data_IF_751730197078
#
_entry.id   IF_751730197078
#
_cell.length_a   1.000
_cell.length_b   1.000
_cell.length_c   1.000
_cell.angle_alpha   90.00
_cell.angle_beta   90.00
_cell.angle_gamma   90.00
#
_symmetry.space_group_name_H-M   'P 1'
#
loop_
_entity.id
_entity.type
_entity.pdbx_description
1 polymer ?
#
# COMPACT_ATOMS: atom_id res chain seq x y z
N UNK A 1 -7.75 -10.78 -16.28
CA UNK A 1 -6.64 -11.02 -15.64
C UNK A 1 -6.19 -10.22 -14.46
N UNK A 2 -6.21 -10.05 -13.31
CA UNK A 2 -5.46 -9.12 -12.83
C UNK A 2 -4.30 -10.05 -11.30
N UNK A 3 -2.77 -9.60 -11.63
CA UNK A 3 -2.09 -10.03 -10.56
C UNK A 3 -1.36 -9.27 -9.24
N UNK A 4 -1.55 -9.66 -8.38
CA UNK A 4 -0.50 -9.26 -7.16
C UNK A 4 0.84 -9.23 -7.22
N UNK A 5 1.36 -8.67 -6.95
CA UNK A 5 2.90 -8.90 -7.23
C UNK A 5 3.58 -8.02 -5.81
N UNK A 6 4.51 -9.25 -5.02
CA UNK A 6 4.73 -8.83 -3.74
C UNK A 6 5.97 -7.45 -4.43
N UNK A 7 6.82 -7.07 -3.46
CA UNK A 7 7.54 -5.96 -3.66
C UNK A 7 8.96 -6.58 -3.66
N UNK A 8 9.36 -7.86 -3.35
CA UNK A 8 10.28 -8.39 -3.32
C UNK A 8 10.50 -9.34 -4.65
N UNK A 9 9.70 -9.24 -5.72
CA UNK A 9 9.35 -9.91 -7.13
C UNK A 9 9.54 -8.81 -7.74
N UNK A 10 10.56 -8.69 -9.04
CA UNK A 10 11.22 -7.90 -10.32
C UNK A 10 9.61 -7.89 -11.40
N UNK A 11 9.89 -7.19 -11.47
CA UNK A 11 8.21 -6.91 -12.35
C UNK A 11 8.49 -7.29 -13.75
N UNK A 12 9.60 -7.58 -14.48
CA UNK A 12 10.07 -8.48 -15.12
C UNK A 12 10.14 -9.77 -15.39
N UNK A 13 10.11 -10.38 -13.93
CA UNK A 13 9.85 -11.94 -13.74
C UNK A 13 8.57 -12.11 -13.39
N UNK A 14 7.68 -11.35 -13.12
CA UNK A 14 5.96 -11.55 -13.16
C UNK A 14 5.41 -11.07 -14.63
N UNK A 15 5.98 -10.70 -15.20
CA UNK A 15 5.78 -10.26 -16.44
C UNK A 15 6.09 -11.23 -17.56
N UNK A 16 7.06 -12.11 -17.47
CA UNK A 16 7.65 -13.33 -17.79
C UNK A 16 6.81 -14.20 -17.65
N UNK A 17 6.74 -14.97 -16.39
CA UNK A 17 5.95 -15.75 -15.91
C UNK A 17 4.54 -16.07 -16.10
N UNK A 18 3.97 -15.07 -16.61
CA UNK A 18 2.47 -14.89 -16.74
C UNK A 18 1.98 -14.41 -18.46
N UNK A 19 3.64 -14.21 -19.01
CA UNK A 19 3.60 -14.78 -20.49
C UNK A 19 3.83 -15.85 -21.30
N UNK A 20 4.60 -16.35 -20.41
CA UNK A 20 4.64 -18.00 -20.43
C UNK A 20 3.68 -19.23 -20.59
N UNK A 21 2.63 -18.45 -19.43
CA UNK A 21 1.14 -19.27 -18.60
C UNK A 21 0.66 -18.51 -20.07
N UNK A 22 0.55 -17.59 -20.57
CA UNK A 22 -0.34 -17.37 -21.82
C UNK A 22 0.10 -17.87 -23.12
N UNK A 23 1.57 -18.59 -23.45
CA UNK A 23 1.92 -18.81 -24.57
C UNK A 23 1.42 -20.53 -24.45
N UNK A 24 1.65 -20.84 -23.62
CA UNK A 24 1.08 -22.57 -23.15
C UNK A 24 -0.66 -22.49 -23.31
N UNK A 25 -0.99 -21.87 -23.07
CA UNK A 25 -2.48 -21.46 -23.05
C UNK A 25 -2.79 -21.54 -24.62
N UNK A 26 -2.26 -20.66 -25.60
CA UNK A 26 -2.46 -20.32 -26.78
C UNK A 26 -2.30 -21.04 -27.41
N UNK A 27 -1.21 -22.20 -27.31
CA UNK A 27 -0.99 -23.48 -28.10
C UNK A 27 -1.97 -24.75 -28.06
N UNK A 28 -1.91 -24.65 -26.59
CA UNK A 28 -3.30 -25.55 -25.98
C UNK A 28 -4.79 -25.46 -26.87
N UNK A 29 -4.93 -24.51 -26.61
CA UNK A 29 -6.53 -23.81 -27.30
C UNK A 29 -5.85 -22.83 -28.51
N UNK A 30 -5.53 -22.84 -29.94
CA UNK A 30 -5.04 -22.11 -30.96
C UNK A 30 -6.15 -21.23 -31.71
N UNK A 31 -7.48 -21.95 -31.61
CA UNK A 31 -8.60 -21.76 -32.24
C UNK A 31 -9.51 -20.31 -31.71
N UNK A 32 -9.18 -20.32 -30.08
CA UNK A 32 -10.02 -19.29 -29.21
C UNK A 32 -9.38 -18.01 -29.59
N UNK A 33 -8.54 -17.55 -30.37
CA UNK A 33 -8.28 -16.36 -30.83
C UNK A 33 -7.56 -15.75 -29.39
N UNK A 34 -6.42 -15.92 -28.82
CA UNK A 34 -6.47 -15.19 -27.42
C UNK A 34 -5.47 -14.28 -27.69
N UNK A 35 -5.23 -13.45 -26.89
CA UNK A 35 -4.57 -12.34 -27.15
C UNK A 35 -3.74 -12.01 -25.85
N UNK A 36 -2.47 -10.94 -25.58
CA UNK A 36 -1.56 -10.67 -24.63
C UNK A 36 -1.73 -9.18 -24.66
N UNK A 37 -2.11 -8.53 -23.74
CA UNK A 37 -2.13 -7.30 -23.45
C UNK A 37 -1.66 -7.07 -21.72
N UNK A 38 -0.52 -5.99 -21.59
CA UNK A 38 -0.49 -5.41 -20.31
C UNK A 38 -1.12 -3.97 -20.21
N UNK A 39 -2.42 -4.15 -19.61
CA UNK A 39 -2.83 -2.88 -19.40
C UNK A 39 -2.17 -2.00 -18.00
N UNK A 40 -1.44 -2.38 -17.10
CA UNK A 40 -1.26 -1.91 -15.74
C UNK A 40 -0.10 -2.46 -15.29
N UNK A 41 0.84 -1.88 -15.17
CA UNK A 41 2.54 -2.60 -14.25
C UNK A 41 2.78 -1.70 -13.36
N UNK A 42 2.29 -1.73 -12.24
CA UNK A 42 2.65 -1.24 -11.17
C UNK A 42 3.26 -2.07 -9.91
N UNK A 43 4.83 -1.83 -9.29
CA UNK A 43 4.99 -3.26 -8.07
C UNK A 43 4.36 -2.38 -7.12
N UNK A 44 5.04 -3.87 -6.13
CA UNK A 44 4.85 -4.00 -4.79
C UNK A 44 5.51 -2.50 -4.11
N UNK A 45 5.09 -2.11 -2.83
CA UNK A 45 5.70 -1.08 -2.20
C UNK A 45 6.08 -1.78 -0.96
N UNK A 46 7.06 -1.47 -0.44
CA UNK A 46 7.11 -1.78 1.40
C UNK A 46 8.53 -0.59 1.74
N UNK A 47 8.55 -0.69 2.74
CA UNK A 47 9.06 0.45 3.77
C UNK A 47 9.83 -0.15 5.30
N UNK A 48 10.80 -0.18 5.36
CA UNK A 48 11.89 -0.52 6.55
C UNK A 48 10.99 -0.10 7.62
N UNK A 49 10.80 -1.12 8.63
CA UNK A 49 9.77 -0.99 10.17
C UNK A 49 10.79 0.18 10.73
N UNK A 50 12.12 0.34 10.75
CA UNK A 50 13.50 1.09 11.17
C UNK A 50 13.21 2.29 11.09
N UNK A 51 12.67 2.87 9.60
CA UNK A 51 12.76 4.09 8.70
C UNK A 51 12.32 5.03 9.80
N UNK A 52 12.83 6.54 10.12
CA UNK A 52 12.26 7.60 11.20
C UNK A 52 10.79 7.51 10.88
N UNK A 53 10.63 7.73 9.33
CA UNK A 53 9.13 7.96 9.28
C UNK A 53 7.75 6.77 9.80
N UNK A 54 8.17 5.44 9.66
CA UNK A 54 7.81 4.70 10.68
C UNK A 54 7.84 4.78 12.16
N UNK A 55 8.64 5.46 12.72
CA UNK A 55 9.12 5.32 14.31
C UNK A 55 7.64 6.64 14.78
N UNK A 56 8.21 7.72 14.11
CA UNK A 56 7.37 9.07 14.25
C UNK A 56 6.12 8.81 14.52
N UNK A 57 5.43 7.95 13.09
CA UNK A 57 4.05 7.97 13.56
C UNK A 57 3.76 6.55 14.52
N UNK A 58 4.44 5.98 14.62
CA UNK A 58 4.24 4.67 15.70
C UNK A 58 4.36 5.38 17.50
N UNK A 59 5.42 6.71 17.34
CA UNK A 59 4.97 7.08 18.72
C UNK A 59 4.12 8.23 18.29
N UNK A 60 3.63 8.74 17.53
CA UNK A 60 2.34 9.63 17.52
C UNK A 60 1.12 9.19 17.68
N UNK A 61 0.79 7.97 16.95
CA UNK A 61 0.03 7.39 17.37
C UNK A 61 -0.35 6.41 18.69
N UNK A 62 0.75 6.01 19.04
CA UNK A 62 0.90 5.61 20.27
C UNK A 62 0.15 6.54 21.36
N UNK A 63 0.89 7.87 21.19
CA UNK A 63 0.72 9.00 22.23
C UNK A 63 -1.24 9.60 22.13
N UNK A 64 -1.55 9.17 20.81
CA UNK A 64 -2.88 9.77 20.59
C UNK A 64 -3.78 8.78 20.87
N UNK A 65 -3.73 7.33 20.56
CA UNK A 65 -4.41 6.24 20.87
C UNK A 65 -4.49 5.18 21.87
N UNK A 66 -3.00 5.41 22.83
CA UNK A 66 -2.80 4.66 23.91
C UNK A 66 -2.51 3.16 23.27
N UNK A 67 -2.38 2.94 22.16
CA UNK A 67 -1.27 1.62 21.84
C UNK A 67 -0.77 1.85 20.59
N UNK A 68 0.53 0.96 20.22
CA UNK A 68 0.47 0.60 18.79
C UNK A 68 -0.50 0.50 17.64
N UNK A 69 0.35 1.00 16.58
CA UNK A 69 -0.82 0.91 15.32
C UNK A 69 -0.69 -0.54 14.73
N UNK A 70 -1.59 -1.16 14.06
CA UNK A 70 -1.98 -2.43 13.54
C UNK A 70 -1.00 -2.32 12.05
N UNK A 71 -0.28 -3.25 12.30
CA UNK A 71 0.65 -3.77 10.63
C UNK A 71 -0.45 -4.73 9.90
N UNK A 72 -0.19 -4.55 8.52
CA UNK A 72 -0.56 -5.23 7.60
C UNK A 72 0.26 -4.99 6.47
N UNK A 73 0.18 -6.58 6.03
CA UNK A 73 0.65 -6.83 4.32
C UNK A 73 -0.95 -6.61 3.37
N UNK A 74 -0.76 -5.84 2.42
CA UNK A 74 -2.23 -5.45 1.94
C UNK A 74 -1.93 -6.18 0.50
N UNK A 75 -3.18 -6.47 -0.40
CA UNK A 75 -3.07 -6.82 -1.59
C UNK A 75 -3.68 -5.72 -2.54
N UNK A 76 -4.21 -4.51 -2.59
CA UNK A 76 -4.36 -3.30 -3.09
C UNK A 76 -2.82 -2.35 -3.25
N UNK A 77 -3.24 -1.94 -4.47
CA UNK A 77 -1.73 -0.90 -4.64
C UNK A 77 -2.72 0.23 -4.16
N UNK A 78 -1.49 1.38 -3.96
CA UNK A 78 -1.41 2.55 -3.44
C UNK A 78 -0.34 3.48 -4.49
N UNK A 79 -0.24 5.24 -4.16
CA UNK A 79 0.51 5.78 -4.75
C UNK A 79 1.84 5.71 -4.53
N UNK A 80 2.24 4.79 -3.00
CA UNK A 80 3.31 3.99 -2.25
C UNK A 80 4.17 3.85 -3.62
N UNK A 81 3.62 2.84 -4.44
CA UNK A 81 4.40 2.09 -5.47
C UNK A 81 4.98 3.12 -6.55
N UNK A 82 4.01 4.21 -7.04
CA UNK A 82 5.19 5.49 -7.53
C UNK A 82 6.26 5.93 -6.74
N UNK A 83 5.65 6.32 -5.59
CA UNK A 83 6.82 7.34 -5.00
C UNK A 83 8.03 6.58 -4.72
N UNK A 84 8.44 5.22 -3.95
CA UNK A 84 9.39 4.34 -3.50
C UNK A 84 10.41 4.15 -5.12
N UNK A 85 9.32 4.02 -5.92
CA UNK A 85 10.29 3.94 -7.63
C UNK A 85 10.95 5.56 -7.61
N UNK A 86 10.95 6.51 -7.33
CA UNK A 86 11.44 8.20 -7.42
C UNK A 86 12.59 7.75 -6.47
N UNK A 87 12.69 6.83 -5.52
CA UNK A 87 13.78 6.70 -4.06
C UNK A 87 12.68 7.76 -2.70
N UNK A 88 11.38 7.79 -2.68
CA UNK A 88 11.00 8.70 -1.47
C UNK A 88 10.11 7.76 -0.86
N UNK A 89 10.90 7.32 0.19
CA UNK A 89 10.43 6.80 1.66
C UNK A 89 8.92 6.75 1.74
N UNK A 90 8.03 5.79 1.41
CA UNK A 90 6.70 6.13 1.85
C UNK A 90 6.05 5.04 2.11
N UNK A 91 4.97 5.78 3.21
CA UNK A 91 4.26 4.73 4.20
C UNK A 91 2.98 4.99 3.72
N UNK A 92 1.86 3.75 4.21
CA UNK A 92 0.47 3.93 3.92
C UNK A 92 -0.26 3.84 5.19
N UNK A 93 -0.77 5.09 5.97
CA UNK A 93 -1.62 4.92 7.44
C UNK A 93 -2.88 6.07 7.07
N UNK A 94 -3.48 5.23 7.94
CA UNK A 94 -4.90 6.54 7.67
C UNK A 94 -6.08 5.58 8.72
N UNK A 95 -7.31 5.40 8.56
CA UNK A 95 -8.63 5.48 9.14
C UNK A 95 -8.83 3.99 7.99
N UNK A 96 -8.97 2.95 9.23
CA UNK A 96 -9.88 2.06 8.42
C UNK A 96 -11.30 2.37 8.42
N UNK A 97 -12.14 2.10 7.06
CA UNK A 97 -13.71 2.33 7.17
C UNK A 97 -14.79 1.19 7.60
N UNK A 98 -13.82 0.09 8.66
CA UNK A 98 -14.29 -0.93 9.45
C UNK A 98 -15.31 -1.96 7.83
N UNK A 99 -16.32 -2.70 8.73
CA UNK A 99 -17.04 -3.86 7.85
C UNK A 99 -17.96 -2.95 6.89
N UNK A 100 -18.45 -2.60 6.19
CA UNK A 100 -19.36 -2.27 5.30
C UNK A 100 -20.65 -2.95 5.68
N UNK A 101 -21.75 -1.84 6.20
CA UNK A 101 -23.44 -2.34 6.07
C UNK A 101 -24.25 -1.69 5.06
N UNK A 102 -25.32 -1.69 5.59
CA UNK A 102 -26.71 -1.60 4.64
C UNK A 102 -26.06 0.31 4.17
N UNK A 103 -25.66 1.13 4.76
CA UNK A 103 -25.44 2.51 4.58
C UNK A 103 -23.94 2.71 3.45
N UNK A 104 -23.22 1.21 3.60
CA UNK A 104 -22.13 1.60 3.15
C UNK A 104 -20.85 2.01 3.79
N UNK A 105 -19.81 2.22 2.94
CA UNK A 105 -18.57 2.89 3.60
C UNK A 105 -18.56 4.02 4.37
N UNK A 106 -18.00 3.68 5.60
CA UNK A 106 -17.87 4.99 7.09
C UNK A 106 -16.73 5.07 7.41
N UNK A 107 -16.46 6.21 7.94
CA UNK A 107 -15.10 6.32 9.11
C UNK A 107 -15.86 6.90 10.18
N UNK A 108 -15.67 6.04 11.33
CA UNK A 108 -15.86 6.71 12.77
C UNK A 108 -15.31 8.17 12.84
N UNK A 109 -16.03 9.63 13.56
CA UNK A 109 -15.34 10.92 13.13
C UNK A 109 -14.62 10.74 13.98
N UNK A 110 -14.83 10.15 15.93
CA UNK A 110 -13.32 9.68 16.63
C UNK A 110 -11.86 9.62 16.03
N UNK A 111 -12.51 8.04 14.92
CA UNK A 111 -11.42 7.81 14.54
C UNK A 111 -10.30 9.06 13.74
N UNK A 112 -11.56 9.37 12.49
CA UNK A 112 -10.70 10.52 11.39
C UNK A 112 -10.30 11.40 12.51
N UNK A 113 -10.70 11.85 13.97
CA UNK A 113 -10.26 12.99 14.29
C UNK A 113 -8.56 13.15 15.48
N UNK A 114 -8.82 11.80 15.55
CA UNK A 114 -7.43 10.89 15.73
C UNK A 114 -6.39 11.07 15.11
N UNK A 115 -7.01 10.30 14.25
CA UNK A 115 -5.58 10.34 13.01
C UNK A 115 -5.24 11.72 12.54
N UNK A 116 -6.15 12.87 12.25
CA UNK A 116 -5.51 13.65 12.13
C UNK A 116 -4.63 14.56 12.73
N UNK A 117 -4.67 14.25 14.49
CA UNK A 117 -3.80 14.78 15.36
C UNK A 117 -2.72 14.04 15.16
N UNK A 118 -2.85 12.50 14.88
CA UNK A 118 -1.46 11.67 14.58
C UNK A 118 -0.55 12.51 13.26
N UNK A 119 -1.53 12.70 12.39
CA UNK A 119 -0.65 13.48 11.18
C UNK A 119 -0.22 14.99 11.60
N UNK A 120 -0.79 15.85 12.41
CA UNK A 120 -0.33 16.74 12.51
C UNK A 120 0.80 17.27 13.60
N UNK A 121 0.73 16.00 14.24
CA UNK A 121 2.28 15.58 14.97
C UNK A 121 3.16 15.21 14.11
N UNK A 122 3.15 14.44 13.91
CA UNK A 122 3.77 13.61 12.90
C UNK A 122 4.98 14.49 12.17
N UNK A 123 3.89 15.23 11.48
CA UNK A 123 4.25 16.44 10.44
C UNK A 123 5.29 17.61 11.24
N UNK A 124 4.61 17.88 11.91
CA UNK A 124 5.48 18.74 12.98
C UNK A 124 6.74 18.70 13.67
N UNK A 125 6.92 17.35 14.04
CA UNK A 125 8.32 16.51 14.77
C UNK A 125 9.30 16.59 13.41
N UNK A 126 8.36 15.79 12.22
CA UNK A 126 9.58 15.59 10.94
C UNK A 126 9.99 17.29 10.41
N UNK A 127 8.85 17.83 10.67
CA UNK A 127 9.62 19.55 9.75
C UNK A 127 10.54 20.14 11.07
N UNK A 128 11.03 19.54 12.05
CA UNK A 128 11.35 20.18 13.31
C UNK A 128 10.52 21.28 13.66
N UNK A 129 9.09 21.49 13.45
CA UNK A 129 8.69 22.65 14.18
C UNK A 129 8.28 22.03 15.74
N UNK A 130 7.90 20.95 16.08
CA UNK A 130 7.92 20.27 17.22
C UNK A 130 8.99 19.40 17.45
N UNK A 131 9.88 19.36 18.49
CA UNK A 131 10.71 18.18 19.51
C UNK A 131 9.43 17.78 20.83
N UNK A 132 9.50 16.63 21.16
CA UNK A 132 8.69 15.55 22.14
C UNK A 132 9.13 16.29 23.40
#
# INVERSE_FOLDING_TARGET
MDLRVPPTMPMQDARRIVKDFFLNLAQQFPDYGLEFETYVSVPGAEISEDHELVKTIDRAHTRIMGTPPARAVVQWCSDASVMTRFGIETLNYGPSSGERDAEGEKVAIDTLTSITKIYALAAAEICGTHED
#
